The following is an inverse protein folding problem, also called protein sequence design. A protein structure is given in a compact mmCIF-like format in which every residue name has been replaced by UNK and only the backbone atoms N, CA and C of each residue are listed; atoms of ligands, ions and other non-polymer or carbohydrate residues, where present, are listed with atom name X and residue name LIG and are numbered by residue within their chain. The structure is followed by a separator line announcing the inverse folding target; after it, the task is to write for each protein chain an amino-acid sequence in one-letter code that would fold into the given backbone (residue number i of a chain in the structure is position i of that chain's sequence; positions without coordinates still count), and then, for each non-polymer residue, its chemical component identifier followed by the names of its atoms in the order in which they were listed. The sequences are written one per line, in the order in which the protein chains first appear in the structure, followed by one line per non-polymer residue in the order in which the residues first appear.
data_IF_158038916749
#
_entry.id   IF_158038916749
#
_cell.length_a   1.000
_cell.length_b   1.000
_cell.length_c   1.000
_cell.angle_alpha   90.00
_cell.angle_beta   90.00
_cell.angle_gamma   90.00
#
_symmetry.space_group_name_H-M   'P 1'
#
loop_
_entity.id
_entity.type
_entity.pdbx_description
1 polymer ?
#
# COMPACT_ATOMS: atom_id res chain seq x y z
N UNK A 1 -35.53 40.62 18.50
CA UNK A 1 -35.73 39.25 18.53
C UNK A 1 -35.06 39.34 17.02
N UNK A 2 -34.19 38.46 16.84
CA UNK A 2 -32.72 38.85 15.45
C UNK A 2 -33.37 37.52 15.05
N UNK A 3 -33.46 37.38 13.68
CA UNK A 3 -33.55 36.54 12.58
C UNK A 3 -31.98 36.21 12.48
N UNK A 4 -32.12 34.40 12.81
CA UNK A 4 -30.49 34.08 12.48
C UNK A 4 -31.29 33.30 11.21
N UNK A 5 -29.86 33.96 9.69
CA UNK A 5 -30.14 32.98 8.76
C UNK A 5 -29.05 32.18 8.55
N UNK A 6 -29.39 31.05 8.11
CA UNK A 6 -28.86 30.03 8.18
C UNK A 6 -27.76 29.82 6.64
N UNK A 7 -26.20 29.78 6.77
CA UNK A 7 -25.89 30.38 5.61
C UNK A 7 -25.47 28.97 4.58
N UNK A 8 -26.27 28.19 4.78
CA UNK A 8 -25.41 26.70 3.62
C UNK A 8 -27.00 26.25 2.77
N UNK A 9 -27.44 27.15 2.00
CA UNK A 9 -27.70 27.23 0.73
C UNK A 9 -27.29 27.20 -0.60
N UNK A 10 -26.60 26.04 -0.64
CA UNK A 10 -25.56 25.46 -1.92
C UNK A 10 -27.08 25.13 -2.92
N UNK A 11 -27.37 25.76 -4.37
CA UNK A 11 -27.71 25.34 -4.75
C UNK A 11 -28.02 24.21 -5.61
N UNK A 12 -28.88 23.93 -6.68
CA UNK A 12 -28.40 22.34 -7.55
C UNK A 12 -27.48 21.83 -8.54
N UNK A 13 -26.71 21.65 -8.50
CA UNK A 13 -25.40 21.86 -9.51
C UNK A 13 -26.39 20.65 -10.78
N UNK A 14 -27.21 21.20 -11.82
CA UNK A 14 -27.44 20.57 -12.87
C UNK A 14 -26.03 21.04 -13.51
N UNK A 15 -25.51 19.82 -14.21
CA UNK A 15 -25.21 19.48 -15.79
C UNK A 15 -24.19 18.42 -16.01
N UNK A 16 -24.46 17.42 -16.76
CA UNK A 16 -23.94 16.03 -16.58
C UNK A 16 -22.30 16.22 -17.38
N UNK A 17 -21.52 15.35 -15.77
CA UNK A 17 -19.76 15.59 -16.52
C UNK A 17 -19.70 13.75 -16.26
N UNK A 18 -19.48 13.33 -17.32
CA UNK A 18 -19.33 11.89 -17.40
C UNK A 18 -19.27 11.01 -16.14
N UNK A 19 -20.68 9.67 -17.34
CA UNK A 19 -20.32 8.91 -16.54
C UNK A 19 -19.43 7.76 -16.34
N UNK A 20 -18.49 8.15 -15.62
CA UNK A 20 -17.80 6.83 -14.92
C UNK A 20 -18.36 6.26 -13.96
N UNK A 21 -18.12 4.68 -14.47
CA UNK A 21 -18.80 3.68 -13.74
C UNK A 21 -18.43 3.73 -12.56
N UNK A 22 -19.47 3.95 -11.33
CA UNK A 22 -19.26 4.49 -10.19
C UNK A 22 -18.44 2.80 -9.71
N UNK A 23 -17.34 2.45 -9.50
CA UNK A 23 -16.79 1.66 -8.46
C UNK A 23 -17.41 1.50 -7.24
N UNK A 24 -18.50 1.29 -6.62
CA UNK A 24 -19.08 1.34 -5.63
C UNK A 24 -17.83 0.14 -4.71
N UNK A 25 -17.18 0.48 -3.88
CA UNK A 25 -16.13 -0.03 -3.28
C UNK A 25 -16.98 -0.70 -2.42
N UNK A 26 -17.19 -2.31 -2.07
CA UNK A 26 -17.74 -2.56 -1.50
C UNK A 26 -17.11 -2.64 0.16
N UNK A 27 -17.45 -1.54 1.38
CA UNK A 27 -16.79 -1.13 2.63
C UNK A 27 -16.57 -2.36 3.32
N UNK A 28 -16.52 -3.35 3.17
CA UNK A 28 -16.67 -4.61 3.94
C UNK A 28 -15.79 -5.37 2.76
N UNK A 29 -15.17 -4.99 1.87
CA UNK A 29 -14.16 -5.94 0.80
C UNK A 29 -13.13 -6.42 1.94
N UNK A 30 -12.65 -6.33 2.54
CA UNK A 30 -11.45 -6.62 3.24
C UNK A 30 -12.03 -7.83 4.20
N UNK A 31 -13.26 -8.02 4.44
CA UNK A 31 -13.68 -9.43 5.76
C UNK A 31 -13.57 -10.54 4.77
N UNK A 32 -13.55 -10.43 3.53
CA UNK A 32 -13.70 -11.65 2.78
C UNK A 32 -12.06 -11.95 1.65
N UNK A 33 -10.92 -10.52 2.06
CA UNK A 33 -10.09 -10.81 1.63
C UNK A 33 -9.27 -12.05 1.64
N UNK A 34 -8.21 -12.53 0.77
CA UNK A 34 -7.17 -13.42 0.86
C UNK A 34 -5.63 -12.45 0.99
N UNK A 35 -5.41 -12.40 2.55
CA UNK A 35 -4.15 -11.52 3.09
C UNK A 35 -2.92 -12.63 2.55
N UNK A 36 -1.76 -11.93 1.88
CA UNK A 36 -1.03 -12.92 1.89
C UNK A 36 0.10 -11.60 2.32
N UNK A 37 1.04 -12.19 3.04
CA UNK A 37 2.04 -11.48 4.10
C UNK A 37 3.32 -11.57 3.51
N UNK A 38 4.01 -10.91 3.09
CA UNK A 38 5.35 -10.92 2.52
C UNK A 38 6.13 -9.85 3.32
N UNK A 39 7.61 -10.87 3.35
CA UNK A 39 8.65 -10.57 4.15
C UNK A 39 9.47 -10.22 3.14
N UNK A 40 10.26 -8.84 2.69
CA UNK A 40 10.58 -8.32 1.09
C UNK A 40 12.06 -9.23 1.28
N UNK A 41 12.85 -9.11 1.92
CA UNK A 41 14.30 -9.28 1.91
C UNK A 41 14.36 -10.46 2.11
N UNK A 42 13.26 -11.53 1.98
CA UNK A 42 13.73 -13.10 1.63
C UNK A 42 12.97 -13.32 0.65
N UNK A 43 11.76 -12.65 -0.09
CA UNK A 43 10.90 -13.04 -1.08
C UNK A 43 11.79 -13.08 -2.52
N UNK A 44 12.05 -12.34 -3.02
CA UNK A 44 12.35 -12.51 -4.84
C UNK A 44 13.92 -11.34 -4.83
N UNK A 45 15.04 -11.49 -4.88
CA UNK A 45 16.21 -10.69 -4.77
C UNK A 45 15.97 -10.47 -6.74
N UNK A 46 16.26 -9.43 -6.74
CA UNK A 46 16.26 -8.53 -8.52
C UNK A 46 17.83 -8.45 -9.02
N UNK A 47 18.65 -7.86 -8.35
CA UNK A 47 19.72 -7.67 -8.52
C UNK A 47 20.64 -8.89 -7.99
N UNK A 48 20.64 -9.34 -7.57
CA UNK A 48 21.74 -10.26 -7.19
C UNK A 48 22.55 -10.44 -6.37
N UNK A 49 22.38 -9.25 -5.22
CA UNK A 49 23.24 -9.44 -3.71
C UNK A 49 22.28 -10.06 -2.22
N UNK A 50 21.72 -10.95 -3.08
CA UNK A 50 21.37 -11.56 -2.25
C UNK A 50 20.39 -10.89 -0.53
N UNK A 51 19.29 -10.22 -1.33
CA UNK A 51 19.07 -9.57 -0.27
C UNK A 51 17.47 -9.28 -0.99
N UNK A 52 16.45 -10.03 -0.71
CA UNK A 52 15.14 -9.47 -1.48
C UNK A 52 14.33 -7.95 -1.68
N UNK A 53 14.09 -7.98 -2.37
CA UNK A 53 13.76 -6.33 -3.09
C UNK A 53 12.33 -5.81 -3.68
N UNK A 54 11.70 -4.43 -3.82
CA UNK A 54 10.16 -4.19 -4.71
C UNK A 54 10.64 -4.43 -5.65
N UNK A 55 11.36 -4.19 -6.78
CA UNK A 55 11.38 -4.85 -7.94
C UNK A 55 11.21 -6.54 -8.29
N UNK A 56 11.92 -6.88 -7.06
CA UNK A 56 11.19 -8.80 -6.95
C UNK A 56 10.19 -9.21 -7.04
N UNK A 57 9.92 -8.53 -5.60
CA UNK A 57 7.91 -8.65 -5.24
C UNK A 57 7.52 -8.31 -6.85
N UNK A 58 7.54 -7.03 -7.66
CA UNK A 58 6.85 -6.96 -8.55
C UNK A 58 7.08 -7.60 -9.84
N UNK A 59 8.19 -8.22 -10.21
CA UNK A 59 8.75 -9.52 -10.63
C UNK A 59 7.61 -10.93 -10.39
N UNK A 60 6.87 -11.21 -9.46
CA UNK A 60 5.90 -11.77 -9.17
C UNK A 60 4.73 -11.93 -8.91
N UNK A 61 4.15 -10.60 -9.29
CA UNK A 61 2.82 -10.03 -8.85
C UNK A 61 1.51 -10.74 -9.70
N UNK A 62 2.06 -11.36 -10.60
CA UNK A 62 1.17 -12.56 -12.01
C UNK A 62 0.82 -13.38 -11.09
N UNK A 63 2.33 -14.29 -10.58
CA UNK A 63 2.26 -15.81 -9.72
C UNK A 63 1.30 -15.37 -8.17
N UNK A 64 1.52 -14.15 -7.31
CA UNK A 64 0.25 -13.76 -6.70
C UNK A 64 -0.90 -13.96 -6.87
N UNK A 65 -1.50 -12.89 -8.15
CA UNK A 65 -2.59 -12.98 -8.81
C UNK A 65 -3.24 -14.36 -8.77
N UNK A 66 -1.95 -15.29 -9.62
CA UNK A 66 -2.89 -16.45 -10.09
C UNK A 66 -2.72 -17.65 -9.03
N UNK A 67 -2.33 -17.23 -7.32
CA UNK A 67 -2.81 -17.56 -6.35
C UNK A 67 -4.03 -17.22 -5.47
N UNK A 68 -4.51 -16.63 -6.13
CA UNK A 68 -5.45 -15.89 -6.06
C UNK A 68 -5.67 -14.96 -4.43
N UNK A 69 -4.36 -13.84 -4.12
CA UNK A 69 -4.22 -13.25 -3.55
C UNK A 69 -5.09 -11.92 -3.71
N UNK A 70 -5.50 -11.60 -2.50
CA UNK A 70 -6.46 -9.74 -3.14
C UNK A 70 -5.43 -9.07 -2.35
N UNK A 71 -4.81 -8.91 -1.46
CA UNK A 71 -3.89 -7.94 -0.66
C UNK A 71 -2.64 -8.42 -0.23
N UNK A 72 -1.55 -7.68 -0.41
CA UNK A 72 -0.21 -7.88 0.04
C UNK A 72 -0.37 -7.02 1.20
N UNK A 73 0.46 -7.75 2.76
CA UNK A 73 1.05 -6.90 3.17
C UNK A 73 2.34 -7.23 3.51
N UNK A 74 3.04 -6.08 3.18
CA UNK A 74 4.70 -6.07 3.28
C UNK A 74 5.12 -5.92 4.74
N UNK A 75 5.48 -6.54 5.77
CA UNK A 75 6.55 -6.21 6.99
C UNK A 75 7.56 -4.79 6.17
N UNK A 76 8.39 -3.86 7.39
CA UNK A 76 8.68 -3.18 6.68
C UNK A 76 9.29 -2.55 5.69
N UNK A 77 9.26 -1.22 4.66
CA UNK A 77 10.14 -1.38 3.36
C UNK A 77 10.63 0.18 3.89
N UNK A 78 10.30 0.60 5.22
CA UNK A 78 10.95 2.31 5.21
C UNK A 78 12.40 1.80 5.41
N UNK A 79 13.51 3.31 5.25
CA UNK A 79 14.72 3.51 5.52
C UNK A 79 14.33 2.81 7.46
N UNK A 80 15.71 2.28 7.98
CA UNK A 80 15.91 1.62 9.10
C UNK A 80 17.64 1.20 9.20
N UNK A 81 17.94 1.65 10.47
CA UNK A 81 18.95 0.73 10.65
C UNK A 81 19.08 -0.62 10.76
N UNK A 82 18.63 -1.06 10.52
CA UNK A 82 18.46 -2.37 10.61
C UNK A 82 18.98 -3.41 11.52
N UNK A 83 18.59 -2.60 13.01
CA UNK A 83 19.17 -3.29 13.89
C UNK A 83 17.69 -4.47 14.81
N UNK A 84 16.45 -4.10 14.14
CA UNK A 84 15.05 -4.99 14.15
C UNK A 84 14.50 -5.11 12.27
N UNK A 85 15.73 -5.57 11.88
CA UNK A 85 15.09 -5.91 10.34
C UNK A 85 13.81 -4.87 9.59
N UNK A 86 13.96 -4.17 10.48
CA UNK A 86 13.12 -2.88 9.62
C UNK A 86 12.39 -2.24 10.60
N UNK A 87 11.56 -3.04 11.70
CA UNK A 87 10.94 -2.42 12.42
C UNK A 87 11.36 -1.05 13.46
N UNK A 88 12.79 -1.23 13.67
CA UNK A 88 13.32 0.25 13.87
C UNK A 88 13.65 1.70 12.45
N UNK A 89 12.35 2.08 12.47
CA UNK A 89 12.19 2.73 11.61
C UNK A 89 12.69 4.17 11.53
N UNK A 90 13.56 4.61 10.68
CA UNK A 90 14.53 5.91 11.09
C UNK A 90 13.64 6.98 9.96
N UNK A 91 13.14 6.69 9.25
CA UNK A 91 12.31 7.95 7.86
C UNK A 91 11.07 7.04 7.70
N UNK A 92 10.09 7.18 7.94
CA UNK A 92 8.20 6.92 7.78
C UNK A 92 7.98 7.50 6.37
N UNK A 93 8.89 8.38 5.65
CA UNK A 93 8.65 9.16 4.25
C UNK A 93 9.47 8.79 3.44
N UNK A 94 10.63 7.70 3.82
CA UNK A 94 11.46 7.06 2.73
C UNK A 94 11.06 5.30 2.75
N UNK A 95 11.55 5.34 1.78
CA UNK A 95 11.43 3.42 1.54
C UNK A 95 13.24 3.21 1.41
N UNK A 96 14.06 2.08 2.14
CA UNK A 96 14.69 1.31 2.00
C UNK A 96 15.28 1.16 0.83
N UNK A 97 16.30 1.38 0.35
CA UNK A 97 17.05 1.17 -1.06
C UNK A 97 17.69 -0.51 -1.03
N UNK A 98 17.13 -1.25 -1.81
CA UNK A 98 17.27 -2.73 -1.77
C UNK A 98 19.04 -3.12 -0.81
N UNK A 99 19.74 -2.11 -0.74
CA UNK A 99 21.62 -2.66 -0.33
C UNK A 99 21.83 -2.70 0.87
N UNK A 100 20.74 -2.53 2.14
CA UNK A 100 21.41 -2.99 3.37
C UNK A 100 21.76 -3.79 3.75
N UNK A 101 23.28 -3.88 3.72
CA UNK A 101 23.86 -5.30 4.63
C UNK A 101 23.45 -5.95 6.02
N UNK A 102 23.36 -6.70 6.59
CA UNK A 102 23.03 -7.44 7.84
C UNK A 102 23.77 -6.83 8.78
N UNK A 103 23.44 -6.10 9.24
CA UNK A 103 24.86 -5.84 10.68
C UNK A 103 24.56 -7.02 11.78
N UNK A 104 25.90 -7.23 11.37
CA UNK A 104 26.26 -8.54 12.55
C UNK A 104 26.83 -8.40 13.69
#
# INVERSE_FOLDING_TARGET
MTTHVDPTTERPISEAADADDEVTTDPGWFRKAVVYQIYPRSFADSDGDGIGDLPGIISKLDYLQKLGVDVLWLSPIYTSPQDDNGYDISNYRDVTRSSAPWRT
#
